data_IF_128791999114
#
_entry.id   IF_128791999114
#
_cell.length_a   1.000
_cell.length_b   1.000
_cell.length_c   1.000
_cell.angle_alpha   90.00
_cell.angle_beta   90.00
_cell.angle_gamma   90.00
#
_symmetry.space_group_name_H-M   'P 1'
#
loop_
_entity.id
_entity.type
_entity.pdbx_description
1 polymer ?
#
# COMPACT_ATOMS: atom_id res chain seq x y z
N UNK A 1 -15.09 6.49 -21.87
CA UNK A 1 -14.46 5.66 -22.01
C UNK A 1 -14.01 4.75 -20.76
N UNK A 2 -14.87 3.50 -20.01
CA UNK A 2 -14.95 3.14 -19.07
C UNK A 2 -14.27 4.07 -17.74
N UNK A 3 -15.11 4.23 -16.74
CA UNK A 3 -15.22 4.63 -15.39
C UNK A 3 -15.70 3.35 -14.32
N UNK A 4 -14.02 2.50 -14.35
CA UNK A 4 -14.21 1.38 -13.45
C UNK A 4 -13.33 2.08 -12.29
N UNK A 5 -14.42 2.59 -11.21
CA UNK A 5 -13.99 2.34 -9.59
C UNK A 5 -14.10 1.51 -9.47
N UNK A 6 -12.76 0.89 -8.77
CA UNK A 6 -12.58 -0.58 -8.15
C UNK A 6 -13.18 -0.33 -6.83
N UNK A 7 -13.67 -1.36 -6.45
CA UNK A 7 -14.55 -1.37 -5.27
C UNK A 7 -13.41 -1.65 -4.32
N UNK A 8 -12.71 -0.81 -3.62
CA UNK A 8 -11.71 -1.07 -2.35
C UNK A 8 -12.56 -1.58 -1.16
N UNK A 9 -12.45 -2.39 -0.62
CA UNK A 9 -13.19 -2.85 0.94
C UNK A 9 -12.85 -1.47 1.93
N UNK A 10 -13.67 -1.64 2.45
CA UNK A 10 -13.63 -0.61 3.59
C UNK A 10 -12.64 -0.53 4.64
N UNK A 11 -11.81 0.71 4.43
CA UNK A 11 -11.05 0.31 5.54
C UNK A 11 -10.72 1.31 6.36
N UNK A 12 -10.23 1.42 7.52
CA UNK A 12 -10.27 2.15 8.89
C UNK A 12 -9.61 3.39 8.66
N UNK A 13 -10.18 4.62 8.43
CA UNK A 13 -9.59 5.82 8.08
C UNK A 13 -8.54 6.10 8.62
N UNK A 14 -7.38 6.91 8.01
CA UNK A 14 -5.86 7.34 8.56
C UNK A 14 -6.34 8.10 9.14
N UNK A 15 -7.10 9.25 8.95
CA UNK A 15 -7.72 10.03 10.07
C UNK A 15 -7.85 9.85 11.92
N UNK A 16 -8.73 8.88 11.44
CA UNK A 16 -9.21 8.68 12.50
C UNK A 16 -8.33 7.70 13.19
N UNK A 17 -6.99 7.63 13.08
CA UNK A 17 -6.06 6.93 14.21
C UNK A 17 -5.59 8.43 14.86
N UNK A 18 -5.25 8.19 15.99
CA UNK A 18 -5.17 9.54 17.03
C UNK A 18 -3.82 9.21 17.46
N UNK A 19 -2.71 10.54 16.94
CA UNK A 19 -1.62 10.57 17.05
C UNK A 19 -0.95 9.67 16.43
N UNK A 20 0.25 9.49 16.32
CA UNK A 20 1.57 8.48 15.33
C UNK A 20 1.91 9.22 13.91
N UNK A 21 1.78 10.82 14.59
CA UNK A 21 1.96 11.80 13.46
C UNK A 21 3.32 11.72 12.45
N UNK A 22 4.21 11.26 12.88
CA UNK A 22 5.31 10.60 12.59
C UNK A 22 5.73 9.37 11.83
N UNK A 23 4.77 8.70 10.98
CA UNK A 23 4.32 7.76 10.65
C UNK A 23 3.19 8.51 9.71
N UNK A 24 2.39 8.48 10.03
CA UNK A 24 1.27 9.14 8.96
C UNK A 24 2.17 10.03 8.08
N UNK A 25 2.72 10.84 8.32
CA UNK A 25 3.60 11.59 7.66
C UNK A 25 4.66 10.75 6.36
N UNK A 26 5.33 10.44 7.27
CA UNK A 26 6.19 8.92 6.63
C UNK A 26 5.55 8.54 5.55
N UNK A 27 4.15 7.83 5.79
CA UNK A 27 3.38 7.39 4.71
C UNK A 27 2.88 7.61 3.57
N UNK A 28 2.67 9.10 3.81
CA UNK A 28 1.99 10.31 3.00
C UNK A 28 3.11 10.31 2.15
N UNK A 29 4.39 10.53 3.00
CA UNK A 29 5.19 11.17 1.65
C UNK A 29 5.99 10.15 0.85
N UNK A 30 6.03 8.81 1.51
CA UNK A 30 6.16 7.40 -0.15
C UNK A 30 5.03 7.95 -1.25
N UNK A 31 4.21 8.00 -0.13
CA UNK A 31 2.64 7.68 -1.64
C UNK A 31 2.98 9.16 -2.50
N UNK A 32 3.59 10.25 -2.22
CA UNK A 32 4.16 11.17 -3.02
C UNK A 32 5.05 11.15 -3.91
N UNK A 33 6.09 10.82 -3.24
CA UNK A 33 7.38 10.52 -3.93
C UNK A 33 8.24 8.88 -3.50
N UNK A 34 7.73 8.04 -4.45
CA UNK A 34 8.19 6.61 -4.54
C UNK A 34 9.58 6.41 -4.78
N UNK A 35 10.35 7.56 -4.86
CA UNK A 35 11.52 7.60 -4.91
C UNK A 35 12.67 8.12 -3.59
N UNK A 36 11.54 8.42 -2.95
CA UNK A 36 12.16 8.51 -1.35
C UNK A 36 12.19 7.21 -0.62
N UNK A 37 12.24 5.97 -1.12
CA UNK A 37 12.05 4.28 -0.59
C UNK A 37 10.81 3.91 -0.32
N UNK A 38 11.14 3.16 0.77
CA UNK A 38 10.56 2.49 1.76
C UNK A 38 10.23 3.30 3.11
N UNK A 39 8.77 3.06 3.86
CA UNK A 39 9.08 3.25 5.08
C UNK A 39 8.75 1.97 5.96
N UNK A 40 10.09 1.46 6.86
CA UNK A 40 9.94 0.20 8.00
C UNK A 40 9.26 1.13 9.44
N UNK A 41 7.95 0.35 8.93
CA UNK A 41 7.32 0.66 10.82
C UNK A 41 7.88 -0.60 11.69
N UNK A 42 8.34 -0.03 13.03
CA UNK A 42 8.33 -0.82 14.03
C UNK A 42 7.55 -0.59 15.48
N UNK A 43 7.29 -1.52 16.30
CA UNK A 43 6.61 -1.11 17.70
C UNK A 43 6.12 -2.39 18.44
N UNK A 44 5.40 -1.93 19.37
CA UNK A 44 4.48 -3.22 19.91
C UNK A 44 3.46 -3.55 19.36
N UNK A 45 2.73 -4.85 19.77
CA UNK A 45 1.49 -4.97 19.31
C UNK A 45 0.26 -4.00 19.44
N UNK A 46 -0.75 -3.72 18.66
CA UNK A 46 -1.78 -3.01 19.08
C UNK A 46 -1.28 -1.55 18.85
N UNK A 47 -0.63 -1.07 18.04
CA UNK A 47 -0.29 0.12 18.20
C UNK A 47 -0.82 0.52 16.32
N UNK A 48 -1.74 -0.11 15.81
CA UNK A 48 -2.34 0.36 14.90
C UNK A 48 -1.39 0.21 13.30
N UNK A 49 -0.27 -0.42 13.31
CA UNK A 49 0.74 -0.30 12.63
C UNK A 49 -0.53 -0.75 11.34
N UNK A 50 -0.88 -1.95 11.13
CA UNK A 50 -1.44 -2.79 9.75
C UNK A 50 -2.49 -1.93 9.47
N UNK A 51 -3.68 -1.39 10.46
CA UNK A 51 -4.67 -0.90 10.13
C UNK A 51 -3.91 0.71 9.32
N UNK A 52 -3.02 1.58 9.46
CA UNK A 52 -2.90 2.56 8.98
C UNK A 52 -2.03 2.14 7.57
N UNK A 53 -0.96 1.04 7.57
CA UNK A 53 -0.67 0.91 6.29
C UNK A 53 -2.33 0.45 5.48
N UNK A 54 -3.26 -0.57 5.67
CA UNK A 54 -4.77 -0.32 5.03
C UNK A 54 -5.41 0.66 4.48
N UNK A 55 -5.03 1.94 5.23
CA UNK A 55 -5.97 3.16 5.90
C UNK A 55 -5.11 3.87 4.21
N UNK A 56 -3.46 3.56 4.26
CA UNK A 56 -3.24 4.40 3.18
C UNK A 56 -3.68 3.31 1.78
N UNK A 57 -3.19 2.56 1.29
CA UNK A 57 -3.90 1.63 0.65
C UNK A 57 -5.22 2.32 -0.21
N UNK A 58 -6.30 2.43 0.41
CA UNK A 58 -7.56 2.98 0.32
C UNK A 58 -7.33 4.77 -0.39
N UNK A 59 -6.33 4.74 0.33
CA UNK A 59 -6.36 6.67 -0.21
C UNK A 59 -5.30 6.36 -1.57
N UNK A 60 -4.77 5.39 -2.16
CA UNK A 60 -3.97 5.21 -2.98
C UNK A 60 -4.94 5.19 -4.38
N UNK A 61 -5.02 5.70 -5.80
CA UNK A 61 -5.25 5.87 -6.90
C UNK A 61 -5.10 4.46 -7.40
N UNK A 62 -5.78 4.14 -8.18
CA UNK A 62 -5.88 2.98 -9.29
C UNK A 62 -4.75 3.46 -10.28
N UNK A 63 -4.14 2.50 -10.29
CA UNK A 63 -3.03 2.24 -11.60
C UNK A 63 -3.44 1.45 -13.03
N UNK A 64 -2.86 2.23 -13.87
CA UNK A 64 -2.84 1.42 -15.01
C UNK A 64 -1.58 0.70 -15.33
N UNK A 65 -1.89 -0.12 -15.82
CA UNK A 65 -0.64 -1.72 -16.07
C UNK A 65 -1.17 -2.22 -17.24
N UNK A 66 0.30 -2.75 -18.16
CA UNK A 66 -0.39 -3.52 -19.29
C UNK A 66 -0.78 -4.60 -18.71
N UNK A 67 -1.65 -5.22 -19.72
CA UNK A 67 -2.63 -6.27 -19.53
C UNK A 67 -1.69 -7.44 -20.06
N UNK A 68 -1.58 -8.76 -18.66
CA UNK A 68 -0.80 -10.28 -18.80
C UNK A 68 -0.14 -9.84 -18.12
N UNK A 69 0.70 -8.08 -18.08
CA UNK A 69 1.98 -8.25 -17.08
C UNK A 69 1.64 -8.86 -15.46
N UNK A 70 2.72 -9.58 -15.28
CA UNK A 70 3.38 -10.69 -13.94
C UNK A 70 3.19 -9.44 -12.75
N UNK A 71 3.98 -7.90 -13.12
CA UNK A 71 4.43 -7.23 -12.44
C UNK A 71 3.65 -6.05 -12.12
N UNK A 72 3.11 -5.90 -12.32
CA UNK A 72 2.27 -4.46 -12.66
C UNK A 72 2.89 -3.45 -13.37
N UNK A 73 3.44 -3.65 -14.39
CA UNK A 73 4.60 -2.77 -15.21
C UNK A 73 3.68 -1.65 -15.80
N UNK A 74 4.30 -0.45 -16.26
CA UNK A 74 3.59 0.62 -16.50
C UNK A 74 3.56 0.31 -17.79
N UNK A 75 2.63 1.06 -18.75
CA UNK A 75 3.00 0.88 -19.96
C UNK A 75 4.19 2.13 -20.66
N UNK A 76 4.53 1.34 -22.01
CA UNK A 76 5.68 2.30 -22.06
C UNK A 76 5.26 3.38 -23.53
N UNK A 77 4.10 2.70 -24.09
CA UNK A 77 3.84 2.91 -24.88
C UNK A 77 2.18 2.75 -25.02
N UNK A 78 0.96 3.97 -23.96
CA UNK A 78 -0.33 3.53 -23.75
C UNK A 78 -1.22 3.42 -24.93
N UNK A 79 -0.93 4.11 -26.22
CA UNK A 79 -1.56 4.17 -27.62
C UNK A 79 -1.81 2.76 -28.45
N UNK A 80 -0.66 2.09 -27.91
CA UNK A 80 -0.10 0.99 -28.62
C UNK A 80 -0.56 -0.89 -27.76
N UNK A 81 -0.40 -0.03 -26.62
CA UNK A 81 -0.32 -1.13 -25.66
C UNK A 81 -1.71 -1.63 -25.34
N UNK A 82 -1.92 -2.89 -25.11
CA UNK A 82 -3.19 -3.34 -24.23
C UNK A 82 -3.42 -2.92 -22.72
N UNK A 83 -3.79 -1.79 -22.32
CA UNK A 83 -3.55 -1.91 -20.84
C UNK A 83 -5.45 -1.87 -19.90
N UNK A 84 -4.90 -2.45 -19.06
CA UNK A 84 -6.10 -2.38 -17.95
C UNK A 84 -5.96 -1.44 -16.73
N UNK A 85 -6.76 -1.26 -15.67
CA UNK A 85 -6.90 -0.22 -14.58
C UNK A 85 -7.26 -1.30 -13.44
N UNK A 86 -5.96 -1.57 -12.59
CA UNK A 86 -5.98 -2.49 -11.44
C UNK A 86 -6.35 -1.32 -9.84
N UNK A 87 -6.77 -1.62 -9.27
CA UNK A 87 -6.37 -1.05 -7.68
C UNK A 87 -5.02 -1.19 -7.33
N UNK A 88 -4.27 -0.13 -6.70
CA UNK A 88 -2.76 -0.35 -6.38
C UNK A 88 -2.86 -1.71 -5.98
N UNK A 89 -1.44 -2.63 -5.91
CA UNK A 89 -1.38 -3.48 -5.41
C UNK A 89 -1.05 -3.27 -3.74
N UNK A 90 -1.36 -4.25 -3.21
CA UNK A 90 -1.17 -4.14 -1.80
C UNK A 90 -1.04 -5.75 -1.19
N UNK A 91 0.16 -5.92 -0.80
CA UNK A 91 0.50 -7.22 -0.49
C UNK A 91 1.16 -7.03 1.41
N UNK A 92 0.46 -7.94 2.38
CA UNK A 92 0.71 -7.99 3.80
C UNK A 92 1.53 -9.06 3.89
N UNK A 93 3.20 -8.58 3.67
CA UNK A 93 4.04 -9.86 4.49
C UNK A 93 3.97 -9.87 5.70
N UNK A 94 4.24 -10.98 6.11
CA UNK A 94 4.01 -11.53 7.80
C UNK A 94 5.46 -11.53 8.01
N UNK A 95 6.23 -10.70 8.55
CA UNK A 95 7.47 -10.87 9.43
C UNK A 95 7.50 -11.90 10.06
N UNK A 96 7.40 -13.12 9.82
CA UNK A 96 7.37 -14.17 11.17
C UNK A 96 8.22 -13.99 11.87
N UNK A 97 8.05 -13.26 13.00
CA UNK A 97 9.16 -13.37 14.51
C UNK A 97 8.64 -14.61 15.09
N UNK A 98 9.11 -15.93 14.15
CA UNK A 98 8.89 -16.80 15.85
C UNK A 98 10.40 -16.75 16.05
N UNK A 99 10.35 -16.13 17.36
CA UNK A 99 11.58 -16.66 18.67
C UNK A 99 10.72 -17.71 19.28
N UNK A 100 10.43 -18.37 18.47
CA UNK A 100 10.56 -19.94 19.45
C UNK A 100 11.88 -20.01 19.71
N UNK A 101 12.49 -20.29 21.16
CA UNK A 101 13.11 -20.50 22.23
C UNK A 101 14.08 -18.89 22.23
N UNK A 102 13.72 -18.42 23.55
CA UNK A 102 14.67 -17.89 24.37
C UNK A 102 14.52 -19.24 25.90
N UNK A 103 15.55 -19.47 26.17
CA UNK A 103 15.56 -20.32 27.08
C UNK A 103 16.60 -19.33 27.89
N UNK A 104 15.80 -19.05 29.06
CA UNK A 104 16.71 -18.75 30.34
C UNK A 104 17.33 -19.73 31.08
#
# INVERSE_FOLDING_TARGET
>A
MATLTPSIPPSFPLTAVVGQEAIKLALLLTAVDPQLGGVAIAGRRGTAKSVMARALHSLLPPIEVRKDSYCNEAPTDPDHEETEIIPAPFIQIPLGVYISNFHL
#
